data_IF_239180888282
#
_entry.id   IF_239180888282
#
_cell.length_a   1.000
_cell.length_b   1.000
_cell.length_c   1.000
_cell.angle_alpha   90.00
_cell.angle_beta   90.00
_cell.angle_gamma   90.00
#
_symmetry.space_group_name_H-M   'P 1'
#
loop_
_entity.id
_entity.type
_entity.pdbx_description
1 polymer ?
#
# COMPACT_ATOMS: atom_id res chain seq x y z
N UNK A 1 -4.30 9.58 -10.37
CA UNK A 1 -3.65 8.08 -10.49
C UNK A 1 -1.81 8.76 -10.91
N UNK A 2 -1.81 9.49 -11.98
CA UNK A 2 -0.51 10.26 -12.65
C UNK A 2 0.23 10.59 -11.49
N UNK A 3 0.00 11.80 -10.80
CA UNK A 3 0.44 12.72 -10.13
C UNK A 3 0.97 11.77 -8.73
N UNK A 4 0.50 10.71 -8.06
CA UNK A 4 1.01 9.90 -7.76
C UNK A 4 1.83 8.93 -7.81
N UNK A 5 2.12 8.40 -8.97
CA UNK A 5 3.38 7.76 -9.51
C UNK A 5 4.31 9.16 -9.37
N UNK A 6 4.33 10.11 -9.73
CA UNK A 6 5.27 11.13 -9.38
C UNK A 6 5.65 11.37 -8.11
N UNK A 7 5.50 11.02 -7.14
CA UNK A 7 5.55 11.36 -5.39
C UNK A 7 7.19 10.75 -5.58
N UNK A 8 7.84 11.73 -4.64
CA UNK A 8 9.55 11.07 -4.57
C UNK A 8 9.51 9.72 -4.19
N UNK A 9 8.60 9.07 -3.30
CA UNK A 9 8.57 7.73 -2.52
C UNK A 9 8.90 6.66 -3.74
N UNK A 10 8.41 6.11 -5.18
CA UNK A 10 8.35 5.61 -6.25
C UNK A 10 9.62 6.10 -6.72
N UNK A 11 10.47 7.61 -6.44
CA UNK A 11 11.97 7.20 -7.28
C UNK A 11 12.79 6.65 -6.74
N UNK A 12 12.55 6.77 -5.01
CA UNK A 12 13.55 6.41 -4.45
C UNK A 12 13.42 4.66 -3.80
N UNK A 13 12.12 4.17 -4.11
CA UNK A 13 12.07 2.59 -4.68
C UNK A 13 12.78 2.29 -5.52
N UNK A 14 12.78 2.72 -7.13
CA UNK A 14 13.15 2.69 -8.16
C UNK A 14 14.38 2.92 -8.58
N UNK A 15 14.92 3.72 -7.93
CA UNK A 15 16.44 4.15 -7.94
C UNK A 15 17.55 2.64 -7.35
N UNK A 16 18.03 1.94 -8.03
CA UNK A 16 19.12 1.10 -7.80
C UNK A 16 20.33 1.46 -7.02
N UNK A 17 20.66 1.19 -6.09
CA UNK A 17 21.85 1.18 -5.28
C UNK A 17 22.32 2.78 -4.70
N UNK A 18 20.98 3.71 -4.37
CA UNK A 18 21.19 4.98 -3.66
C UNK A 18 21.01 4.89 -2.31
N UNK A 19 22.23 5.15 -1.17
CA UNK A 19 21.98 5.04 0.34
C UNK A 19 20.80 6.13 0.44
N UNK A 20 19.61 5.73 1.13
CA UNK A 20 18.54 6.33 1.14
C UNK A 20 18.49 6.43 2.59
N UNK A 21 18.04 7.68 3.39
CA UNK A 21 18.39 7.45 4.76
C UNK A 21 16.92 7.49 5.57
N UNK A 22 16.80 6.55 6.61
CA UNK A 22 15.66 6.49 7.26
C UNK A 22 14.59 7.92 7.49
N UNK A 23 15.08 8.76 7.36
CA UNK A 23 14.76 10.26 7.62
C UNK A 23 14.24 10.51 5.96
N UNK A 24 15.00 10.50 5.01
CA UNK A 24 14.51 10.55 3.47
C UNK A 24 13.26 9.98 2.98
N UNK A 25 13.25 8.45 3.43
CA UNK A 25 12.21 7.89 3.72
C UNK A 25 11.14 8.30 3.91
N UNK A 26 11.14 8.78 5.22
CA UNK A 26 10.07 9.04 5.93
C UNK A 26 9.53 10.11 5.28
N UNK A 27 10.44 11.46 5.60
CA UNK A 27 9.70 12.60 4.59
C UNK A 27 8.71 12.34 3.13
N UNK A 28 9.40 11.12 2.44
CA UNK A 28 8.65 10.91 1.44
C UNK A 28 7.57 10.09 1.58
N UNK A 29 7.54 9.54 2.34
CA UNK A 29 5.97 8.56 2.80
C UNK A 29 5.43 9.62 3.04
N UNK A 30 5.82 10.73 4.16
CA UNK A 30 4.68 11.71 4.61
C UNK A 30 3.95 12.24 3.36
N UNK A 31 4.70 12.97 2.54
CA UNK A 31 4.25 13.54 1.44
C UNK A 31 3.67 12.42 0.66
N UNK A 32 3.87 11.67 0.72
CA UNK A 32 3.07 10.25 -0.72
C UNK A 32 1.69 10.39 -0.04
N UNK A 33 1.40 10.16 1.21
CA UNK A 33 0.20 9.94 2.30
C UNK A 33 -0.46 11.26 2.22
N UNK A 34 0.27 13.02 2.30
CA UNK A 34 -0.99 13.59 2.29
C UNK A 34 -1.20 13.67 0.67
N UNK A 35 -0.54 13.69 -0.42
CA UNK A 35 -0.85 13.28 -1.73
C UNK A 35 -2.13 12.58 -2.17
N UNK A 36 -2.15 10.65 -0.98
CA UNK A 36 -3.41 10.29 -1.65
C UNK A 36 -4.44 11.01 -0.61
N UNK A 37 -4.35 11.45 0.26
CA UNK A 37 -5.53 12.78 0.56
C UNK A 37 -6.10 13.40 -0.08
N UNK A 38 -5.28 14.15 -0.65
CA UNK A 38 -5.65 15.69 -1.68
C UNK A 38 -6.52 14.77 -3.04
N UNK A 39 -5.67 14.08 -3.30
CA UNK A 39 -6.17 12.99 -4.73
C UNK A 39 -7.84 11.89 -3.83
N UNK A 40 -7.77 11.99 -2.90
CA UNK A 40 -8.70 11.37 -2.04
C UNK A 40 -9.84 12.35 -1.58
N UNK A 41 -9.50 13.05 -1.56
CA UNK A 41 -10.33 14.58 -1.47
C UNK A 41 -11.67 15.22 -2.63
N UNK A 42 -10.86 14.66 -3.79
CA UNK A 42 -11.43 15.49 -5.19
C UNK A 42 -12.04 13.84 -5.62
N UNK A 43 -11.83 12.88 -5.62
CA UNK A 43 -12.24 11.55 -6.01
C UNK A 43 -13.52 11.27 -4.34
N UNK A 44 -14.56 10.87 -4.85
CA UNK A 44 -15.30 10.65 -3.57
C UNK A 44 -14.19 9.65 -2.78
N UNK A 45 -14.47 10.00 -1.81
CA UNK A 45 -13.42 9.34 -0.67
C UNK A 45 -13.70 8.21 -0.07
N UNK A 46 -15.09 7.78 -0.30
CA UNK A 46 -15.82 6.32 -0.14
C UNK A 46 -15.76 5.47 -1.04
N UNK A 47 -15.03 5.75 -2.43
CA UNK A 47 -14.58 4.60 -3.63
C UNK A 47 -13.31 4.42 -3.15
N UNK A 48 -12.36 5.28 -2.43
CA UNK A 48 -10.89 4.94 -2.33
C UNK A 48 -11.16 3.72 -1.10
N UNK A 49 -11.99 4.08 -0.04
CA UNK A 49 -12.05 4.07 1.41
C UNK A 49 -12.65 2.12 1.09
N UNK A 50 -13.75 2.10 0.06
CA UNK A 50 -14.33 0.51 -0.14
C UNK A 50 -13.48 0.14 -0.69
N UNK A 51 -12.80 0.55 -2.09
CA UNK A 51 -11.44 -0.29 -2.44
C UNK A 51 -10.57 -0.99 -1.38
N UNK A 52 -9.87 -0.08 -0.92
CA UNK A 52 -8.93 -0.05 0.28
C UNK A 52 -9.46 -1.97 1.31
N UNK A 53 -10.98 -1.20 1.55
CA UNK A 53 -11.67 -2.18 3.18
C UNK A 53 -11.64 -3.69 2.33
N UNK A 54 -12.04 -3.60 0.80
CA UNK A 54 -12.25 -4.70 -0.05
C UNK A 54 -10.82 -5.38 -0.02
N UNK A 55 -9.78 -4.81 -0.52
CA UNK A 55 -8.74 -5.40 -0.39
C UNK A 55 -8.00 -5.68 0.60
N UNK A 56 -8.34 -5.34 1.99
CA UNK A 56 -8.07 -6.02 3.43
C UNK A 56 -8.77 -7.11 3.38
N UNK A 57 -10.11 -7.66 3.46
CA UNK A 57 -10.85 -8.00 3.14
C UNK A 57 -10.42 -9.67 2.50
N UNK A 58 -9.97 -9.76 1.21
CA UNK A 58 -9.82 -10.65 0.25
C UNK A 58 -8.11 -11.01 0.85
N UNK A 59 -7.40 -10.41 1.13
CA UNK A 59 -5.72 -10.52 2.01
C UNK A 59 -6.65 -11.45 3.10
N UNK A 60 -7.17 -11.28 4.17
CA UNK A 60 -7.64 -11.73 5.43
C UNK A 60 -8.07 -12.98 4.82
N UNK A 61 -8.55 -13.64 3.74
CA UNK A 61 -9.46 -14.42 3.70
C UNK A 61 -8.92 -15.03 2.66
N UNK A 62 -7.57 -14.74 1.80
CA UNK A 62 -5.84 -15.63 1.30
C UNK A 62 -5.38 -16.63 2.71
N UNK A 63 -5.23 -15.45 3.30
CA UNK A 63 -4.69 -15.64 4.95
C UNK A 63 -4.73 -17.18 5.62
N UNK A 64 -6.77 -16.79 5.73
CA UNK A 64 -6.96 -18.02 6.25
C UNK A 64 -7.58 -19.02 5.43
N UNK A 65 -7.59 -18.82 3.90
CA UNK A 65 -7.78 -19.90 3.11
C UNK A 65 -6.79 -20.56 2.96
N UNK A 66 -4.95 -20.29 2.80
CA UNK A 66 -3.79 -21.02 3.52
C UNK A 66 -4.25 -21.65 4.42
N UNK A 67 -4.83 -20.92 5.64
CA UNK A 67 -3.84 -22.16 7.53
C UNK A 67 -5.44 -22.92 7.08
N UNK A 68 -6.37 -23.00 6.40
CA UNK A 68 -7.20 -24.26 6.15
C UNK A 68 -7.23 -25.75 5.33
N UNK A 69 -6.17 -24.77 3.76
CA UNK A 69 -5.18 -26.05 3.44
C UNK A 69 -4.05 -26.95 4.27
N UNK A 70 -3.64 -26.29 5.41
CA UNK A 70 -2.52 -27.21 5.93
C UNK A 70 -3.54 -27.81 7.27
N UNK A 71 -4.49 -29.00 6.67
CA UNK A 71 -4.76 -30.08 7.50
C UNK A 71 -3.60 -30.74 7.65
N UNK A 72 -3.12 -31.11 8.92
CA UNK A 72 -2.47 -31.89 9.37
C UNK A 72 -2.92 -32.98 8.73
N UNK A 73 -1.40 -33.91 8.14
CA UNK A 73 -1.84 -35.60 8.01
C UNK A 73 -1.89 -36.04 9.32
N UNK A 74 -3.34 -36.35 9.82
CA UNK A 74 -3.89 -37.28 10.37
C UNK A 74 -2.45 -38.61 10.76
N UNK A 75 -2.32 -38.98 11.47
CA UNK A 75 -1.49 -40.23 11.80
C UNK A 75 -1.90 -41.56 11.76
#
# INVERSE_FOLDING_TARGET
MNDLLQTRIFRLLSETSQEVTNQEMQNAYGEFVEQIRIVGDGEDYSTTYRILVATRIEIASLETASLYGQGEKCA
#
